data_IF_515345610594
#
_entry.id   IF_515345610594
#
_cell.length_a   1.000
_cell.length_b   1.000
_cell.length_c   1.000
_cell.angle_alpha   90.00
_cell.angle_beta   90.00
_cell.angle_gamma   90.00
#
_symmetry.space_group_name_H-M   'P 1'
#
loop_
_entity.id
_entity.type
_entity.pdbx_description
1 polymer ?
#
# COMPACT_ATOMS: atom_id res chain seq x y z
N UNK A 1 17.53 -27.45 4.72
CA UNK A 1 16.52 -26.38 5.49
C UNK A 1 15.50 -27.03 6.28
N UNK A 2 14.25 -27.28 6.03
CA UNK A 2 12.53 -27.59 6.57
C UNK A 2 12.72 -27.88 7.88
N UNK A 3 13.63 -29.35 7.79
CA UNK A 3 14.03 -29.90 9.13
C UNK A 3 14.68 -28.89 10.12
N UNK A 4 15.99 -28.47 9.32
CA UNK A 4 16.52 -27.46 10.03
C UNK A 4 15.82 -26.51 11.07
N UNK A 5 14.72 -25.88 10.10
CA UNK A 5 14.24 -25.32 11.10
C UNK A 5 13.01 -25.99 11.93
N UNK A 6 12.79 -27.04 11.88
CA UNK A 6 11.69 -27.79 12.74
C UNK A 6 12.78 -28.38 14.03
N UNK A 7 14.01 -28.76 13.70
CA UNK A 7 14.86 -29.12 14.41
C UNK A 7 15.24 -27.59 15.70
N UNK A 8 14.99 -26.73 15.22
CA UNK A 8 15.47 -25.36 15.89
C UNK A 8 14.11 -25.48 16.94
N UNK A 9 14.10 -25.34 18.16
CA UNK A 9 12.92 -25.12 18.95
C UNK A 9 12.33 -23.59 18.92
N UNK A 10 12.25 -23.00 17.91
CA UNK A 10 11.89 -21.56 17.70
C UNK A 10 10.62 -22.11 17.18
N UNK A 11 9.42 -21.42 18.17
CA UNK A 11 8.38 -21.65 17.86
C UNK A 11 7.43 -20.53 16.78
N UNK A 12 8.24 -19.44 16.41
CA UNK A 12 8.13 -18.02 15.83
C UNK A 12 7.58 -18.24 14.59
N UNK A 13 7.75 -19.42 13.92
CA UNK A 13 7.35 -19.38 12.17
C UNK A 13 6.49 -20.77 12.35
N UNK A 14 5.56 -20.05 11.65
CA UNK A 14 4.72 -21.07 10.89
C UNK A 14 4.65 -21.17 9.32
N UNK A 15 5.36 -22.16 8.66
CA UNK A 15 5.31 -22.60 7.73
C UNK A 15 3.87 -23.03 6.71
N UNK A 16 3.69 -22.54 5.93
CA UNK A 16 2.28 -22.63 4.95
C UNK A 16 2.71 -23.56 4.17
N UNK A 17 3.32 -23.37 3.62
CA UNK A 17 3.53 -24.65 2.22
C UNK A 17 4.91 -23.90 1.46
N UNK A 18 5.15 -24.53 0.52
CA UNK A 18 6.36 -24.64 -0.71
C UNK A 18 5.84 -24.42 -2.22
N UNK A 19 6.15 -23.61 -2.60
CA UNK A 19 6.00 -23.51 -4.17
C UNK A 19 7.47 -23.37 -4.93
N UNK A 20 7.20 -23.99 -5.51
CA UNK A 20 8.11 -24.60 -7.14
C UNK A 20 7.58 -24.65 -8.53
N UNK A 21 8.79 -23.95 -9.02
CA UNK A 21 8.31 -23.54 -10.81
C UNK A 21 8.60 -25.19 -11.72
N UNK A 22 9.41 -26.09 -10.95
CA UNK A 22 9.99 -27.01 -11.44
C UNK A 22 8.69 -27.74 -11.24
N UNK A 23 8.03 -28.51 -12.61
CA UNK A 23 6.81 -29.20 -12.81
C UNK A 23 7.27 -30.73 -13.01
N UNK A 24 6.51 -31.54 -12.55
CA UNK A 24 6.46 -33.23 -12.68
C UNK A 24 7.79 -34.09 -12.19
N UNK A 25 7.40 -35.43 -11.90
CA UNK A 25 7.52 -36.58 -10.91
C UNK A 25 8.89 -36.46 -10.10
N UNK A 26 9.57 -35.02 -10.03
CA UNK A 26 11.02 -35.26 -9.33
C UNK A 26 10.79 -34.32 -7.70
N UNK A 27 9.35 -33.73 -7.18
CA UNK A 27 8.93 -32.93 -5.97
C UNK A 27 8.11 -33.86 -5.58
N UNK A 28 8.48 -34.86 -4.24
CA UNK A 28 7.21 -35.40 -3.69
C UNK A 28 5.65 -33.94 -3.33
N UNK A 29 4.38 -34.63 -3.75
CA UNK A 29 3.40 -33.57 -3.30
C UNK A 29 3.72 -32.99 -1.92
N UNK A 30 4.59 -33.40 -1.24
CA UNK A 30 4.84 -33.01 0.50
C UNK A 30 6.14 -33.38 0.42
N UNK A 31 7.19 -32.07 0.73
CA UNK A 31 8.49 -31.92 1.27
C UNK A 31 9.01 -32.15 2.76
N UNK A 32 9.09 -32.95 3.33
CA UNK A 32 9.32 -32.43 5.10
C UNK A 32 8.09 -32.69 5.82
N UNK A 33 7.09 -32.81 5.57
CA UNK A 33 5.29 -33.14 5.61
C UNK A 33 4.60 -31.90 5.16
N UNK A 34 5.85 -30.66 4.51
CA UNK A 34 4.95 -29.11 4.16
C UNK A 34 4.01 -29.53 2.53
N UNK A 35 3.27 -29.35 2.52
CA UNK A 35 2.55 -29.63 0.68
C UNK A 35 3.13 -28.46 -0.09
N UNK A 36 3.67 -28.98 -1.27
CA UNK A 36 3.21 -27.76 -2.14
C UNK A 36 2.12 -27.41 -2.64
N UNK A 37 2.08 -25.67 -2.38
CA UNK A 37 1.19 -25.01 -3.06
C UNK A 37 0.60 -24.75 -3.90
N UNK A 38 2.12 -24.09 -4.47
CA UNK A 38 2.16 -24.00 -6.20
C UNK A 38 3.26 -23.78 -7.33
N UNK A 39 2.94 -23.07 -8.10
CA UNK A 39 4.38 -22.18 -8.66
C UNK A 39 4.46 -21.00 -8.46
N UNK A 40 5.76 -20.29 -8.53
CA UNK A 40 6.02 -18.62 -8.13
C UNK A 40 4.69 -17.96 -8.64
N UNK A 41 4.16 -18.16 -9.62
CA UNK A 41 2.77 -16.62 -10.18
C UNK A 41 1.95 -17.15 -9.14
N UNK A 42 1.37 -18.83 -8.49
CA UNK A 42 0.40 -18.53 -7.66
C UNK A 42 0.77 -18.40 -6.49
N UNK A 43 2.47 -18.14 -5.80
CA UNK A 43 2.97 -17.31 -4.43
C UNK A 43 2.32 -16.15 -4.35
N UNK A 44 2.26 -15.51 -5.93
CA UNK A 44 2.24 -13.93 -5.57
C UNK A 44 0.82 -13.90 -5.12
N UNK A 45 -0.39 -14.60 -5.72
CA UNK A 45 -1.77 -14.39 -5.94
C UNK A 45 -1.71 -14.91 -4.53
N UNK A 46 -1.17 -16.00 -3.52
CA UNK A 46 -1.53 -16.80 -2.31
C UNK A 46 -0.98 -15.64 -0.97
N UNK A 47 0.32 -14.65 -1.15
CA UNK A 47 0.58 -13.80 -0.74
C UNK A 47 -0.33 -12.50 -0.29
N UNK A 48 -0.99 -12.37 -1.74
CA UNK A 48 -2.45 -11.37 -1.76
C UNK A 48 -3.20 -12.14 -0.80
N UNK A 49 -3.65 -12.58 -0.59
CA UNK A 49 -4.59 -13.10 -0.02
C UNK A 49 -4.29 -13.47 1.42
N UNK A 50 -3.30 -14.72 1.60
CA UNK A 50 -3.03 -14.26 2.99
C UNK A 50 -1.79 -13.91 3.29
N UNK A 51 -2.32 -13.09 4.91
CA UNK A 51 -0.79 -12.03 5.14
C UNK A 51 0.45 -12.98 5.49
N UNK A 52 1.27 -12.69 4.39
CA UNK A 52 2.81 -13.74 4.85
C UNK A 52 3.44 -12.57 5.23
N UNK A 53 3.87 -12.83 6.47
CA UNK A 53 4.85 -12.29 7.04
C UNK A 53 6.60 -12.33 6.27
N UNK A 54 6.83 -13.74 6.02
CA UNK A 54 7.93 -14.15 5.54
C UNK A 54 8.31 -15.19 4.69
N UNK A 55 9.17 -14.64 3.97
CA UNK A 55 8.91 -15.39 2.54
C UNK A 55 11.01 -16.16 2.19
N UNK A 56 10.36 -17.67 2.42
CA UNK A 56 11.95 -18.31 2.34
C UNK A 56 12.43 -18.51 0.72
N UNK A 57 13.83 -18.29 0.37
CA UNK A 57 14.24 -18.53 -0.76
C UNK A 57 15.27 -19.20 -0.31
N UNK A 58 15.10 -20.45 -1.08
CA UNK A 58 16.27 -21.49 -1.03
C UNK A 58 16.94 -22.03 -2.49
N UNK A 59 17.10 -21.02 -3.24
CA UNK A 59 18.02 -21.42 -4.08
C UNK A 59 19.26 -21.04 -3.74
N UNK A 60 20.30 -21.79 -4.46
CA UNK A 60 21.60 -21.35 -4.26
C UNK A 60 21.81 -19.91 -4.50
N UNK A 61 22.52 -19.27 -4.10
CA UNK A 61 23.05 -17.94 -4.81
C UNK A 61 23.71 -17.87 -6.06
N UNK A 62 24.52 -19.07 -6.94
CA UNK A 62 24.78 -19.25 -7.88
C UNK A 62 24.19 -19.35 -8.92
N UNK A 63 22.79 -19.45 -8.70
CA UNK A 63 21.82 -19.41 -9.77
C UNK A 63 20.99 -17.73 -9.89
N UNK A 64 22.25 -16.98 -10.25
CA UNK A 64 21.89 -15.05 -10.12
C UNK A 64 20.64 -14.84 -11.21
N UNK A 65 20.51 -15.43 -12.40
CA UNK A 65 19.62 -15.15 -13.23
C UNK A 65 18.25 -15.54 -12.62
N UNK A 66 18.00 -16.71 -12.06
CA UNK A 66 16.78 -17.38 -11.31
C UNK A 66 16.81 -16.45 -10.52
N UNK A 67 17.39 -16.45 -9.37
CA UNK A 67 17.26 -15.50 -8.56
C UNK A 67 16.68 -14.23 -8.16
N UNK A 68 17.10 -13.35 -9.53
CA UNK A 68 16.94 -12.20 -10.11
C UNK A 68 15.57 -12.39 -10.70
N UNK A 69 14.72 -13.33 -11.40
CA UNK A 69 13.61 -13.17 -11.94
C UNK A 69 12.45 -13.49 -11.26
N UNK A 70 12.76 -14.20 -9.83
CA UNK A 70 12.14 -14.54 -8.79
C UNK A 70 11.93 -13.21 -7.93
N UNK A 71 12.94 -12.64 -7.54
CA UNK A 71 12.89 -11.65 -6.96
C UNK A 71 11.79 -10.25 -7.60
N UNK A 72 12.18 -10.64 -8.76
CA UNK A 72 11.21 -9.15 -9.54
C UNK A 72 9.98 -9.43 -9.91
N UNK A 73 9.45 -10.58 -9.87
CA UNK A 73 7.67 -11.40 -9.60
C UNK A 73 7.70 -11.03 -7.95
N UNK A 74 8.92 -11.09 -6.97
CA UNK A 74 8.60 -10.88 -5.51
C UNK A 74 8.43 -9.65 -4.62
N UNK A 75 9.24 -8.76 -5.32
CA UNK A 75 8.93 -7.03 -5.30
C UNK A 75 7.48 -6.71 -4.77
N UNK A 76 6.91 -7.75 -5.60
CA UNK A 76 5.07 -6.61 -5.48
C UNK A 76 4.58 -6.85 -3.74
N UNK A 77 5.06 -8.22 -3.14
CA UNK A 77 4.59 -8.26 -2.17
C UNK A 77 5.12 -7.53 -0.83
N UNK A 78 4.87 -6.89 0.04
CA UNK A 78 5.06 -6.61 1.59
C UNK A 78 5.39 -7.68 2.29
N UNK A 79 6.28 -8.15 1.83
CA UNK A 79 6.83 -9.47 3.28
C UNK A 79 8.40 -9.35 3.20
N UNK A 80 8.98 -9.92 4.16
CA UNK A 80 10.51 -10.02 4.65
C UNK A 80 10.59 -11.18 3.53
N UNK A 81 12.03 -10.84 2.54
CA UNK A 81 12.48 -11.75 1.88
C UNK A 81 13.72 -12.36 2.45
N UNK A 82 13.63 -13.49 2.52
CA UNK A 82 15.34 -14.34 3.02
C UNK A 82 15.49 -15.19 2.65
N UNK A 83 16.72 -15.42 1.79
CA UNK A 83 17.72 -16.00 1.27
C UNK A 83 18.36 -16.95 1.89
N UNK A 84 18.10 -18.48 1.84
CA UNK A 84 19.13 -19.55 3.18
C UNK A 84 20.37 -19.70 2.54
N UNK A 85 20.98 -19.27 3.52
CA UNK A 85 22.57 -19.71 3.60
C UNK A 85 23.24 -21.03 3.95
N UNK A 86 21.83 -22.33 4.28
CA UNK A 86 22.56 -23.15 4.37
C UNK A 86 23.13 -24.06 3.23
N UNK A 87 22.90 -23.82 2.67
CA UNK A 87 23.88 -24.90 1.29
C UNK A 87 25.10 -23.71 0.51
N UNK A 88 25.18 -22.48 0.86
CA UNK A 88 26.18 -21.66 0.09
C UNK A 88 27.74 -22.08 0.84
N UNK A 89 28.42 -22.30 -0.30
CA UNK A 89 29.83 -22.22 0.12
C UNK A 89 30.62 -21.07 0.42
N UNK A 90 29.70 -19.80 -0.29
CA UNK A 90 30.48 -18.64 -0.22
C UNK A 90 29.78 -17.85 1.54
N UNK A 91 31.49 -17.69 2.32
CA UNK A 91 31.25 -16.98 3.46
C UNK A 91 31.09 -15.89 3.66
N UNK A 92 29.89 -15.10 3.88
CA UNK A 92 29.86 -13.49 3.99
C UNK A 92 30.66 -13.05 5.21
N UNK A 93 30.70 -12.06 5.58
CA UNK A 93 30.69 -11.21 7.19
C UNK A 93 29.51 -11.94 7.83
N UNK A 94 30.13 -12.19 9.23
CA UNK A 94 28.74 -12.92 10.46
C UNK A 94 27.66 -11.51 10.53
N UNK A 95 27.98 -10.50 10.64
CA UNK A 95 26.73 -9.31 10.38
C UNK A 95 25.97 -8.99 9.30
N UNK A 96 26.09 -10.08 8.46
CA UNK A 96 25.30 -10.15 6.97
C UNK A 96 24.08 -11.12 7.16
N UNK A 97 24.35 -12.09 7.89
CA UNK A 97 23.24 -12.94 8.70
C UNK A 97 22.51 -12.71 9.61
N UNK A 98 20.95 -12.64 9.18
CA UNK A 98 19.56 -12.93 10.29
C UNK A 98 19.57 -14.46 10.19
N UNK A 99 19.43 -14.75 11.20
CA UNK A 99 19.48 -15.91 11.88
C UNK A 99 17.73 -16.10 12.43
N UNK A 100 17.14 -17.84 12.01
CA UNK A 100 15.69 -18.22 12.46
C UNK A 100 16.49 -19.41 13.02
N UNK A 101 16.48 -19.72 14.18
CA UNK A 101 16.77 -20.56 14.71
C UNK A 101 18.39 -20.64 14.93
N UNK A 102 18.45 -21.45 14.85
CA UNK A 102 20.00 -22.03 14.32
C UNK A 102 20.70 -22.03 12.72
N UNK A 103 19.49 -21.88 11.67
CA UNK A 103 19.79 -21.43 10.77
C UNK A 103 20.29 -20.28 9.99
N UNK A 104 21.35 -19.86 9.39
CA UNK A 104 21.54 -18.70 8.64
C UNK A 104 20.70 -18.48 7.16
N UNK A 105 20.41 -17.08 7.19
CA UNK A 105 19.59 -16.06 6.22
C UNK A 105 20.49 -15.35 5.81
N UNK A 106 19.78 -14.67 4.25
CA UNK A 106 20.34 -13.26 4.16
C UNK A 106 19.33 -12.48 3.59
N UNK A 107 19.37 -11.42 4.23
CA UNK A 107 18.11 -10.11 3.92
C UNK A 107 18.65 -9.83 2.13
N UNK A 108 17.43 -10.04 1.91
CA UNK A 108 17.08 -9.44 0.46
C UNK A 108 16.42 -8.73 0.47
N UNK A 109 15.61 -8.45 1.12
CA UNK A 109 13.88 -7.47 0.86
C UNK A 109 13.90 -7.53 2.98
N UNK A 110 13.53 -6.11 3.57
CA UNK A 110 12.90 -6.00 4.34
C UNK A 110 11.68 -5.57 4.35
N UNK A 111 10.65 -5.72 4.92
CA UNK A 111 9.31 -4.72 5.15
C UNK A 111 9.56 -3.43 5.26
N UNK A 112 8.96 -2.44 4.78
CA UNK A 112 9.21 -1.06 4.51
C UNK A 112 8.96 -0.15 6.05
N UNK A 113 8.16 -0.95 6.93
CA UNK A 113 7.94 -0.46 7.89
C UNK A 113 7.87 -1.82 8.89
N UNK A 114 8.61 -1.84 10.04
CA UNK A 114 8.65 -3.23 10.50
C UNK A 114 8.74 -3.41 11.73
N UNK A 115 8.56 -4.20 12.90
CA UNK A 115 8.80 -4.62 13.81
C UNK A 115 7.96 -3.22 14.83
N UNK A 116 8.43 -2.59 15.43
CA UNK A 116 7.73 -1.44 16.91
C UNK A 116 7.44 -0.29 15.74
N UNK A 117 8.32 -0.43 14.83
CA UNK A 117 8.08 0.77 13.91
C UNK A 117 6.46 0.83 13.44
N UNK A 118 5.88 -0.33 13.09
CA UNK A 118 4.56 -0.66 12.34
C UNK A 118 3.88 -0.29 13.89
N UNK A 119 3.98 -0.26 14.98
CA UNK A 119 3.52 -0.31 16.51
C UNK A 119 3.09 1.00 16.27
N UNK A 120 3.99 1.98 16.27
CA UNK A 120 4.68 3.42 16.20
C UNK A 120 3.64 3.66 15.95
N UNK A 121 3.90 3.79 13.93
CA UNK A 121 2.94 4.30 13.20
C UNK A 121 1.64 3.82 13.31
N UNK A 122 1.01 2.54 13.89
CA UNK A 122 -0.46 2.55 13.77
C UNK A 122 -1.00 3.23 15.35
N UNK A 123 -0.03 3.23 16.53
CA UNK A 123 -0.69 4.11 17.43
C UNK A 123 -0.66 5.50 17.13
N UNK A 124 0.20 6.10 16.47
CA UNK A 124 0.35 7.54 15.70
C UNK A 124 -0.98 7.97 15.34
N UNK A 125 -1.11 7.14 13.85
CA UNK A 125 -2.30 6.98 13.32
C UNK A 125 -3.82 7.03 14.17
N UNK A 126 -3.86 6.30 14.79
CA UNK A 126 -4.88 6.14 15.75
C UNK A 126 -4.98 7.49 16.68
N UNK A 127 -4.15 7.78 17.08
CA UNK A 127 -4.56 9.01 18.46
C UNK A 127 -4.44 9.90 17.24
N UNK A 128 -3.78 10.35 16.17
CA UNK A 128 -3.83 11.65 15.56
C UNK A 128 -5.36 12.18 15.32
N UNK A 129 -5.41 10.59 13.92
CA UNK A 129 -6.83 10.68 13.56
C UNK A 129 -8.35 11.11 14.51
N UNK A 130 -7.75 10.14 15.55
CA UNK A 130 -9.05 10.43 16.69
C UNK A 130 -9.27 11.78 17.29
N UNK A 131 -8.07 12.50 17.74
CA UNK A 131 -8.13 14.23 17.51
C UNK A 131 -8.56 14.83 16.35
N UNK A 132 -8.04 14.70 15.61
CA UNK A 132 -8.16 15.54 14.18
C UNK A 132 -9.71 14.82 13.72
N UNK A 133 -10.50 14.13 14.76
CA UNK A 133 -12.28 13.97 14.20
C UNK A 133 -12.73 14.06 15.48
N UNK A 134 -12.94 14.71 16.17
CA UNK A 134 -12.95 15.05 17.47
C UNK A 134 -13.29 16.62 17.26
N UNK A 135 -12.19 17.37 16.50
CA UNK A 135 -11.45 18.44 16.65
C UNK A 135 -12.93 19.15 14.78
N UNK A 136 -12.25 17.99 13.80
CA UNK A 136 -13.43 18.36 13.00
C UNK A 136 -14.95 18.16 12.88
N UNK A 137 -15.09 17.15 13.63
CA UNK A 137 -16.64 16.66 13.75
C UNK A 137 -18.03 17.79 13.81
N UNK A 138 -17.32 19.28 14.61
CA UNK A 138 -18.46 20.17 14.25
C UNK A 138 -18.44 20.74 12.55
N UNK A 139 -17.19 20.75 11.83
CA UNK A 139 -17.45 21.41 10.66
C UNK A 139 -18.07 20.33 9.82
N UNK A 140 -17.44 18.66 10.27
CA UNK A 140 -18.25 17.78 8.94
C UNK A 140 -19.69 17.98 9.54
N UNK A 141 -20.27 17.88 10.38
CA UNK A 141 -21.62 18.45 10.99
C UNK A 141 -22.84 18.95 9.92
N UNK A 142 -21.70 20.45 10.43
CA UNK A 142 -22.48 21.69 9.10
C UNK A 142 -22.41 20.94 7.94
N UNK A 143 -21.07 20.68 7.39
CA UNK A 143 -21.01 20.27 5.71
C UNK A 143 -22.24 18.84 5.50
N UNK A 144 -22.48 18.35 6.41
CA UNK A 144 -23.39 17.37 6.49
C UNK A 144 -24.80 17.97 6.35
N UNK A 145 -25.04 18.49 6.66
CA UNK A 145 -26.49 19.61 6.96
C UNK A 145 -26.45 20.12 5.47
N UNK A 146 -25.65 20.74 5.04
CA UNK A 146 -25.02 21.64 3.62
C UNK A 146 -25.67 20.68 2.44
N UNK A 147 -25.24 19.76 2.64
CA UNK A 147 -25.03 18.32 1.55
C UNK A 147 -26.82 17.66 1.90
N UNK A 148 -27.26 17.62 2.91
CA UNK A 148 -29.01 17.62 2.83
C UNK A 148 -29.69 18.47 2.58
N UNK A 149 -29.58 19.69 2.86
CA UNK A 149 -29.76 20.90 2.42
C UNK A 149 -30.10 21.16 0.81
N UNK A 150 -28.55 20.79 0.27
CA UNK A 150 -28.27 21.05 -1.48
C UNK A 150 -29.10 20.41 -2.22
N UNK A 151 -28.76 18.71 -1.95
CA UNK A 151 -29.29 17.74 -2.58
C UNK A 151 -30.11 16.44 -2.26
N UNK A 152 -31.17 15.69 -2.83
CA UNK A 152 -31.92 14.14 -2.31
C UNK A 152 -30.76 13.62 -2.20
N UNK A 153 -30.76 12.47 -1.42
CA UNK A 153 -29.69 11.33 -1.28
C UNK A 153 -28.94 11.12 0.45
N UNK A 154 -27.78 10.71 0.42
CA UNK A 154 -26.78 10.03 1.21
C UNK A 154 -25.95 11.21 1.47
N UNK A 155 -25.42 11.17 2.76
CA UNK A 155 -23.90 12.41 3.19
C UNK A 155 -23.12 11.56 2.67
N UNK A 156 -22.84 10.69 3.10
CA UNK A 156 -21.64 10.17 2.29
C UNK A 156 -21.79 8.98 1.06
N UNK A 157 -20.36 9.62 0.73
CA UNK A 157 -20.24 8.86 -0.85
C UNK A 157 -18.72 7.82 -0.13
N UNK A 158 -19.29 6.67 -0.86
CA UNK A 158 -18.07 5.29 -0.80
C UNK A 158 -17.48 5.30 -2.11
N UNK A 159 -16.02 4.87 -2.09
CA UNK A 159 -15.58 4.86 -3.57
C UNK A 159 -14.48 3.59 -3.20
N UNK A 160 -14.45 2.86 -3.85
CA UNK A 160 -13.70 1.36 -4.00
C UNK A 160 -12.39 2.06 -4.61
N UNK A 161 -11.01 1.51 -3.63
CA UNK A 161 -9.63 1.76 -3.94
C UNK A 161 -8.78 0.59 -3.71
N UNK A 162 -7.76 0.48 -3.83
CA UNK A 162 -6.76 -0.65 -3.88
C UNK A 162 -6.42 0.22 -2.42
N UNK A 163 -6.22 -0.75 -1.63
CA UNK A 163 -5.63 -0.10 -0.29
C UNK A 163 -4.28 -1.16 -0.15
N UNK A 164 -3.91 -1.50 1.30
CA UNK A 164 -2.35 -2.29 1.39
C UNK A 164 -2.40 -3.36 0.63
N UNK A 165 -1.21 -4.12 0.21
CA UNK A 165 -1.16 -5.03 -0.60
C UNK A 165 -2.46 -5.68 -1.65
N UNK A 166 -2.85 -4.65 -2.27
CA UNK A 166 -3.75 -4.27 -3.43
C UNK A 166 -5.87 -4.94 -2.82
N UNK A 167 -5.72 -5.31 -1.27
CA UNK A 167 -6.52 -5.21 -1.09
C UNK A 167 -7.75 -4.42 -1.16
N UNK A 168 -8.67 -4.79 -1.89
CA UNK A 168 -9.97 -3.60 -2.13
C UNK A 168 -10.55 -2.71 -0.67
N UNK A 169 -10.62 -1.98 -0.96
CA UNK A 169 -11.07 -1.13 0.58
C UNK A 169 -11.93 0.45 0.21
N UNK A 170 -12.75 0.65 1.02
CA UNK A 170 -14.05 1.82 0.62
C UNK A 170 -13.44 3.09 1.34
N UNK A 171 -12.90 3.81 0.63
CA UNK A 171 -12.87 5.22 0.99
C UNK A 171 -14.05 6.05 1.27
N UNK A 172 -14.10 6.79 2.57
CA UNK A 172 -15.33 7.10 2.79
C UNK A 172 -14.97 8.81 2.38
N UNK A 173 -15.86 9.52 1.87
CA UNK A 173 -15.93 10.98 1.38
C UNK A 173 -17.03 11.41 1.62
N UNK A 174 -17.18 12.76 1.65
CA UNK A 174 -18.15 13.42 1.77
C UNK A 174 -19.25 13.77 -0.13
N UNK A 175 -20.54 13.03 0.01
CA UNK A 175 -21.00 13.59 -1.24
C UNK A 175 -20.77 15.14 -2.24
N UNK A 176 -20.06 15.21 -3.05
CA UNK A 176 -20.08 16.20 -4.11
C UNK A 176 -20.84 16.46 -5.09
N UNK A 177 -20.77 14.98 -5.53
CA UNK A 177 -21.85 14.95 -6.93
C UNK A 177 -23.77 14.64 -6.77
N UNK A 178 -24.51 14.59 -7.63
CA UNK A 178 -25.86 14.57 -7.44
C UNK A 178 -25.83 12.86 -7.63
N UNK A 179 -26.71 12.32 -6.87
CA UNK A 179 -26.49 10.73 -6.29
C UNK A 179 -27.13 10.08 -7.58
N UNK A 180 -27.60 10.58 -8.65
CA UNK A 180 -28.39 9.37 -9.96
C UNK A 180 -26.93 10.05 -11.07
N UNK A 181 -26.29 11.07 -10.82
CA UNK A 181 -25.23 10.72 -11.42
C UNK A 181 -23.73 10.54 -10.82
N UNK A 182 -23.85 9.99 -9.98
CA UNK A 182 -22.70 9.68 -8.93
C UNK A 182 -21.88 8.66 -9.48
N UNK A 183 -20.90 8.62 -9.73
CA UNK A 183 -20.12 7.09 -9.90
C UNK A 183 -19.19 6.56 -8.91
N UNK A 184 -19.23 5.37 -8.55
CA UNK A 184 -18.67 4.92 -7.46
C UNK A 184 -17.32 3.99 -7.83
N UNK A 185 -17.58 3.58 -8.92
CA UNK A 185 -15.93 2.90 -9.59
C UNK A 185 -14.87 4.10 -9.99
N UNK A 186 -15.45 5.23 -10.21
CA UNK A 186 -14.59 6.20 -10.95
C UNK A 186 -14.28 5.91 -11.89
N UNK A 187 -14.87 5.46 -12.95
CA UNK A 187 -14.64 5.24 -14.28
C UNK A 187 -14.46 6.26 -15.19
N UNK A 188 -15.05 7.68 -14.65
CA UNK A 188 -14.60 9.14 -15.34
C UNK A 188 -14.94 10.09 -14.32
N UNK A 189 -13.22 10.60 -14.74
CA UNK A 189 -12.60 11.97 -13.97
C UNK A 189 -13.56 12.65 -13.99
N UNK A 190 -13.05 13.54 -12.88
CA UNK A 190 -13.73 14.70 -12.99
C UNK A 190 -12.95 16.14 -13.33
N UNK A 191 -14.28 16.75 -14.53
CA UNK A 191 -13.17 17.26 -15.42
C UNK A 191 -13.73 18.90 -14.79
N UNK A 192 -13.04 19.92 -15.00
CA UNK A 192 -13.48 21.56 -14.33
C UNK A 192 -14.53 21.76 -15.20
N UNK A 193 -15.63 22.07 -14.03
CA UNK A 193 -17.00 22.32 -13.99
C UNK A 193 -17.81 21.72 -15.03
N UNK A 194 -17.69 20.25 -14.67
CA UNK A 194 -18.18 18.96 -14.44
C UNK A 194 -19.70 19.25 -13.62
N UNK A 195 -21.14 18.92 -14.77
CA UNK A 195 -22.34 19.44 -14.29
C UNK A 195 -23.05 18.58 -12.82
N UNK A 196 -21.96 17.23 -13.06
CA UNK A 196 -22.66 16.34 -12.16
C UNK A 196 -22.37 16.58 -10.31
N UNK A 197 -21.71 17.88 -10.61
CA UNK A 197 -21.34 18.70 -8.71
C UNK A 197 -21.96 19.54 -8.77
N UNK A 198 -22.65 19.28 -6.96
CA UNK A 198 -23.43 20.26 -7.20
C UNK A 198 -22.57 21.52 -6.65
N UNK A 199 -23.42 22.73 -6.16
CA UNK A 199 -23.24 24.12 -5.44
C UNK A 199 -22.43 23.47 -3.95
N UNK A 200 -23.25 22.86 -3.16
CA UNK A 200 -22.22 22.78 -2.39
C UNK A 200 -20.85 21.77 -2.25
N UNK A 201 -20.96 20.71 -3.39
CA UNK A 201 -20.05 19.73 -3.90
C UNK A 201 -18.87 20.51 -3.89
N UNK A 202 -19.11 21.51 -5.28
CA UNK A 202 -17.88 22.41 -5.99
C UNK A 202 -16.87 23.43 -4.35
N UNK A 203 -17.55 23.37 -3.39
CA UNK A 203 -17.25 24.37 -2.40
C UNK A 203 -15.88 23.16 -1.78
N UNK A 204 -17.01 22.41 -1.32
CA UNK A 204 -16.24 21.05 -0.41
C UNK A 204 -14.90 20.67 -0.73
N UNK A 205 -15.19 20.18 -2.67
CA UNK A 205 -13.99 19.91 -3.33
C UNK A 205 -12.85 21.06 -3.07
N UNK A 206 -12.87 21.89 -3.55
CA UNK A 206 -11.90 23.07 -3.84
C UNK A 206 -11.21 23.62 -1.78
N UNK A 207 -12.04 23.32 -0.87
CA UNK A 207 -11.35 23.25 0.13
C UNK A 207 -10.76 21.69 0.87
N UNK A 208 -11.15 20.52 -0.07
CA UNK A 208 -10.69 19.17 0.47
C UNK A 208 -11.43 18.88 1.47
N UNK A 209 -12.39 19.62 1.71
CA UNK A 209 -13.08 19.07 2.96
C UNK A 209 -13.79 17.41 2.71
N UNK A 210 -14.13 17.44 1.96
CA UNK A 210 -14.53 16.49 1.23
C UNK A 210 -13.88 14.61 1.84
N UNK A 211 -12.55 14.88 1.85
CA UNK A 211 -11.77 13.76 2.64
C UNK A 211 -11.83 13.84 3.73
N UNK A 212 -12.75 14.61 4.84
CA UNK A 212 -12.72 14.71 6.05
C UNK A 212 -13.04 12.95 6.33
N UNK A 213 -13.76 12.51 5.89
CA UNK A 213 -14.94 11.14 6.41
C UNK A 213 -13.65 10.28 6.26
N UNK A 214 -12.53 10.47 5.77
CA UNK A 214 -11.70 9.38 5.58
C UNK A 214 -10.95 8.81 6.75
N UNK A 215 -11.05 9.80 7.71
CA UNK A 215 -10.35 9.87 9.26
C UNK A 215 -11.53 8.46 9.46
N UNK A 216 -12.35 8.34 9.31
CA UNK A 216 -13.13 6.88 9.74
C UNK A 216 -12.42 5.78 9.17
N UNK A 217 -11.77 5.76 7.96
CA UNK A 217 -11.34 5.16 7.53
C UNK A 217 -9.67 4.48 8.21
N UNK A 218 -9.18 5.42 8.50
CA UNK A 218 -7.65 5.58 9.52
C UNK A 218 -8.01 4.92 11.14
N UNK A 219 -9.20 5.19 11.26
CA UNK A 219 -9.92 4.44 12.49
C UNK A 219 -10.12 2.63 12.28
N UNK A 220 -10.51 2.86 11.51
CA UNK A 220 -10.57 1.15 11.43
C UNK A 220 -9.75 0.50 10.34
N UNK A 221 -8.27 0.95 10.02
CA UNK A 221 -7.15 0.56 9.74
C UNK A 221 -7.18 0.10 8.71
N UNK A 222 -8.08 0.94 7.78
CA UNK A 222 -7.99 0.82 5.95
C UNK A 222 -7.02 1.44 5.72
N UNK A 223 -7.04 3.17 6.14
CA UNK A 223 -6.20 4.13 5.59
C UNK A 223 -5.46 4.23 6.82
N UNK A 224 -3.81 4.86 6.36
CA UNK A 224 -3.00 5.91 7.03
C UNK A 224 -3.46 7.19 7.10
N UNK A 225 -2.98 8.02 8.36
CA UNK A 225 -2.79 9.79 8.18
C UNK A 225 -1.79 10.00 6.30
N UNK A 226 -0.81 9.28 6.64
CA UNK A 226 0.41 9.78 5.91
C UNK A 226 0.97 8.53 5.24
N UNK A 227 0.69 8.35 3.48
CA UNK A 227 1.21 7.05 2.77
C UNK A 227 0.55 7.88 1.36
N UNK A 228 1.59 6.50 0.28
CA UNK A 228 0.74 6.73 -1.04
C UNK A 228 -0.38 6.67 -1.09
N UNK A 229 -0.77 7.88 -2.26
CA UNK A 229 -2.40 8.12 -1.94
C UNK A 229 -3.50 7.17 -2.98
N UNK A 230 -4.12 6.28 -2.87
CA UNK A 230 -4.91 5.77 -3.19
C UNK A 230 -5.70 5.49 -4.18
N UNK A 231 -5.14 4.93 -5.29
CA UNK A 231 -5.25 4.46 -6.98
C UNK A 231 -6.90 4.37 -6.69
N UNK A 232 -7.69 4.95 -8.22
CA UNK A 232 -8.60 4.13 -8.55
C UNK A 232 -8.29 2.85 -9.40
N UNK A 233 -9.37 1.99 -9.00
CA UNK A 233 -9.54 0.47 -10.07
C UNK A 233 -9.08 1.01 -11.33
N UNK A 234 -9.66 1.87 -12.32
CA UNK A 234 -9.49 2.14 -13.57
C UNK A 234 -8.46 3.32 -14.03
N UNK A 235 -7.75 3.59 -12.84
CA UNK A 235 -6.56 4.83 -13.22
C UNK A 235 -5.96 4.42 -14.17
N UNK A 236 -6.01 4.73 -15.37
CA UNK A 236 -5.19 4.65 -16.88
C UNK A 236 -5.10 5.36 -17.38
N UNK A 237 -3.46 5.98 -17.58
CA UNK A 237 -2.76 7.03 -18.08
C UNK A 237 -2.44 6.57 -19.46
N UNK A 238 -2.98 7.22 -20.27
CA UNK A 238 -2.75 7.14 -21.97
C UNK A 238 -3.20 5.52 -22.33
N UNK A 239 -3.59 5.23 -21.96
CA UNK A 239 -4.31 3.88 -22.48
C UNK A 239 -3.68 2.79 -22.15
N UNK A 240 -2.98 2.91 -21.25
CA UNK A 240 -1.92 1.91 -20.63
C UNK A 240 -2.44 1.80 -18.83
N UNK A 241 -1.97 0.64 -18.52
CA UNK A 241 -2.39 0.14 -17.12
C UNK A 241 -0.65 1.03 -16.19
N UNK A 242 -1.10 1.36 -15.60
CA UNK A 242 0.24 2.27 -14.87
C UNK A 242 1.31 1.48 -14.28
N UNK A 243 0.93 0.37 -14.06
CA UNK A 243 2.10 -0.98 -13.57
C UNK A 243 2.59 -1.47 -15.32
N UNK A 244 2.22 -1.01 -16.28
CA UNK A 244 3.10 -1.13 -17.26
C UNK A 244 4.07 0.16 -18.04
N UNK A 245 3.57 1.46 -16.84
CA UNK A 245 4.46 2.54 -17.31
C UNK A 245 5.78 2.51 -16.53
N UNK A 246 5.73 2.39 -15.48
CA UNK A 246 6.24 2.41 -14.60
C UNK A 246 7.00 1.03 -13.55
N UNK A 247 8.31 0.68 -13.87
CA UNK A 247 8.76 -0.50 -12.91
C UNK A 247 8.59 0.02 -11.49
N UNK A 248 8.38 -0.81 -10.73
CA UNK A 248 8.37 -0.97 -9.37
C UNK A 248 6.86 0.13 -8.93
N UNK A 249 6.27 0.21 -9.83
CA UNK A 249 4.64 0.69 -9.47
C UNK A 249 4.02 -0.06 -7.92
N UNK A 250 4.00 -1.21 -8.15
CA UNK A 250 3.32 -1.95 -7.17
C UNK A 250 3.51 -1.73 -5.62
N UNK A 251 5.28 -1.63 -5.43
CA UNK A 251 5.84 -1.12 -4.70
C UNK A 251 5.65 -0.44 -3.41
N UNK A 252 4.75 0.54 -4.10
CA UNK A 252 3.31 1.81 -3.23
C UNK A 252 2.56 1.13 -2.17
N UNK A 253 2.29 -0.03 -2.96
CA UNK A 253 0.79 -0.89 -2.19
C UNK A 253 1.58 -2.05 -1.06
N UNK A 254 2.72 -1.80 -0.49
CA UNK A 254 3.36 -2.46 0.61
C UNK A 254 3.23 -1.74 1.62
N UNK A 255 2.42 -0.58 1.98
CA UNK A 255 2.41 0.44 2.71
C UNK A 255 0.65 0.74 3.15
N UNK A 256 0.26 0.98 4.07
CA UNK A 256 -1.63 1.53 4.19
C UNK A 256 -1.42 2.94 3.03
N UNK A 257 -2.49 3.20 2.33
CA UNK A 257 -2.61 4.63 1.53
C UNK A 257 -2.47 5.25 2.84
N UNK A 258 -2.26 6.34 2.34
CA UNK A 258 -2.54 7.75 2.96
C UNK A 258 -3.84 8.48 2.78
N UNK A 259 -3.85 9.40 3.75
CA UNK A 259 -5.02 10.32 3.33
C UNK A 259 -3.92 11.85 2.41
N UNK A 260 -2.58 11.80 3.33
CA UNK A 260 -1.88 12.93 2.74
C UNK A 260 -0.67 12.10 2.12
N UNK A 261 -0.08 12.49 1.84
CA UNK A 261 1.33 12.09 1.32
C UNK A 261 2.52 12.95 0.47
N UNK A 262 4.09 12.34 0.74
CA UNK A 262 5.03 12.94 0.97
C UNK A 262 4.89 13.60 -0.76
N UNK A 263 4.24 12.65 -1.84
CA UNK A 263 3.75 13.27 -3.52
C UNK A 263 3.08 14.56 -3.19
N UNK A 264 2.23 14.51 -2.63
CA UNK A 264 0.77 15.38 -2.18
C UNK A 264 1.70 16.52 -1.75
N UNK A 265 2.56 16.41 -1.18
CA UNK A 265 2.77 17.95 -0.39
C UNK A 265 3.97 18.53 -1.59
N UNK A 266 4.70 17.87 -2.86
CA UNK A 266 5.42 18.39 -3.16
C UNK A 266 4.68 18.47 -4.51
N UNK A 267 3.35 18.42 -4.86
CA UNK A 267 2.78 18.90 -5.99
C UNK A 267 2.59 18.09 -6.81
N UNK A 268 2.71 16.95 -6.28
CA UNK A 268 2.34 15.38 -7.27
C UNK A 268 0.95 15.27 -7.11
N UNK A 269 0.06 15.98 -6.73
CA UNK A 269 -1.77 15.95 -6.47
C UNK A 269 -2.49 15.50 -7.64
N UNK A 270 -2.21 16.11 -8.67
CA UNK A 270 -3.18 16.40 -9.69
C UNK A 270 -3.76 15.32 -10.85
N UNK A 271 -4.05 15.67 -12.11
CA UNK A 271 -3.82 14.75 -13.26
C UNK A 271 -2.93 14.38 -13.74
N UNK A 272 -2.66 13.19 -13.62
CA UNK A 272 -1.41 12.34 -14.24
C UNK A 272 -1.74 11.74 -15.40
N UNK A 273 -1.61 13.09 -15.99
CA UNK A 273 -1.83 13.00 -17.64
C UNK A 273 -0.96 12.28 -18.73
N UNK A 274 0.69 12.63 -17.82
CA UNK A 274 1.76 12.21 -18.73
C UNK A 274 2.46 10.94 -17.72
N UNK A 275 3.30 10.84 -18.78
CA UNK A 275 4.41 9.07 -17.84
C UNK A 275 5.08 9.91 -16.68
N UNK A 276 5.55 10.81 -17.25
CA UNK A 276 6.52 11.35 -16.25
C UNK A 276 5.89 12.04 -15.12
N UNK A 277 5.04 12.51 -15.11
CA UNK A 277 4.14 13.25 -13.87
C UNK A 277 3.95 11.97 -13.09
N UNK A 278 3.26 10.71 -13.61
CA UNK A 278 3.14 9.73 -13.12
C UNK A 278 4.48 9.23 -12.03
N UNK A 279 5.64 8.88 -12.84
CA UNK A 279 6.98 8.40 -12.72
C UNK A 279 7.39 9.64 -11.30
N UNK A 280 6.88 10.80 -11.46
CA UNK A 280 7.48 11.81 -10.68
C UNK A 280 6.73 11.20 -8.82
N UNK A 281 5.37 10.75 -9.36
CA UNK A 281 4.57 10.51 -8.07
C UNK A 281 5.13 9.23 -7.86
N UNK A 282 5.53 8.34 -8.25
CA UNK A 282 5.50 7.37 -7.77
C UNK A 282 7.22 7.11 -7.45
N UNK A 283 8.11 7.75 -7.48
CA UNK A 283 9.58 8.51 -6.75
C UNK A 283 9.26 8.55 -5.75
N UNK A 284 8.27 9.44 -5.48
CA UNK A 284 8.00 10.58 -4.40
C UNK A 284 7.49 9.52 -2.91
N UNK A 285 6.75 8.65 -3.46
CA UNK A 285 5.90 7.52 -2.52
C UNK A 285 6.97 6.66 -2.19
N UNK A 286 7.61 5.95 -3.47
CA UNK A 286 8.65 5.40 -2.76
C UNK A 286 9.73 5.86 -1.92
N UNK A 287 10.36 7.15 -2.34
CA UNK A 287 10.78 7.68 -1.24
C UNK A 287 10.27 7.86 0.25
N UNK A 288 9.13 8.10 0.66
CA UNK A 288 8.25 7.49 1.65
C UNK A 288 8.32 6.44 2.33
N UNK A 289 7.98 5.95 1.52
CA UNK A 289 8.20 3.81 1.48
C UNK A 289 9.56 3.42 2.59
N UNK A 290 10.99 3.85 1.62
CA UNK A 290 12.18 3.73 1.98
C UNK A 290 13.02 4.74 3.06
N UNK A 291 12.14 6.35 3.29
CA UNK A 291 12.22 6.86 4.47
C UNK A 291 11.88 6.98 5.43
N UNK A 292 10.84 6.03 5.62
CA UNK A 292 9.59 6.67 6.82
C UNK A 292 10.45 6.64 8.19
N UNK A 293 9.55 7.38 9.18
CA UNK A 293 9.88 7.88 10.29
C UNK A 293 8.56 8.67 10.65
N UNK A 294 8.54 8.62 12.14
CA UNK A 294 7.21 9.32 12.75
C UNK A 294 7.68 10.36 12.34
N UNK A 295 8.89 10.69 12.96
CA UNK A 295 8.97 12.45 12.09
C UNK A 295 8.88 12.75 10.70
N UNK A 296 8.63 12.22 10.03
CA UNK A 296 8.82 12.48 8.55
C UNK A 296 7.02 12.32 8.10
N UNK A 297 6.61 11.34 9.47
CA UNK A 297 4.89 11.83 9.17
C UNK A 297 4.39 13.14 9.79
N UNK A 298 4.95 13.68 10.42
CA UNK A 298 4.82 14.85 11.45
C UNK A 298 5.10 16.11 10.30
N UNK A 299 5.96 15.76 9.73
CA UNK A 299 6.70 17.15 9.13
C UNK A 299 5.47 16.91 7.56
N UNK A 300 4.76 15.85 7.28
CA UNK A 300 3.83 15.92 5.77
C UNK A 300 2.69 16.20 6.73
N UNK A 301 2.37 15.63 7.47
CA UNK A 301 1.04 16.46 8.26
C UNK A 301 1.13 18.30 8.74
N UNK A 302 1.88 18.71 8.99
CA UNK A 302 2.30 19.86 9.75
C UNK A 302 2.53 20.40 8.07
N UNK A 303 2.81 20.21 7.08
CA UNK A 303 3.11 21.19 5.20
C UNK A 303 1.69 20.32 4.67
N UNK A 304 0.82 19.51 4.91
CA UNK A 304 -0.15 19.43 4.38
C UNK A 304 -1.49 20.46 3.93
N UNK A 305 -1.99 21.65 5.10
CA UNK A 305 -2.66 22.65 4.96
C UNK A 305 -2.15 23.54 4.00
N UNK A 306 -0.38 23.96 4.32
CA UNK A 306 -0.11 24.78 3.67
C UNK A 306 -0.10 24.24 1.79
N UNK A 307 0.01 22.92 1.54
CA UNK A 307 -0.04 22.35 0.46
C UNK A 307 -1.45 22.53 -0.30
N UNK A 308 -2.44 22.21 0.09
CA UNK A 308 -4.14 22.41 0.20
C UNK A 308 -4.40 23.95 -0.32
N UNK A 309 -3.38 24.83 0.21
CA UNK A 309 -4.18 26.42 0.27
C UNK A 309 -2.75 26.50 -1.09
N UNK A 310 -2.01 25.87 -1.42
CA UNK A 310 -0.96 26.31 -2.71
C UNK A 310 -1.70 25.53 -4.25
N UNK A 311 -2.90 25.86 -4.78
CA UNK A 311 -3.57 25.61 -5.85
C UNK A 311 -3.11 25.25 -7.33
N UNK A 312 -1.90 25.08 -7.18
CA UNK A 312 -0.97 25.29 -8.57
C UNK A 312 -1.18 23.96 -9.13
N UNK A 313 -1.41 23.04 -8.56
CA UNK A 313 -1.39 21.57 -9.58
C UNK A 313 -3.15 20.97 -8.96
N UNK A 314 -3.96 21.76 -8.42
CA UNK A 314 -5.03 21.08 -8.05
C UNK A 314 -6.09 20.10 -8.54
N UNK A 315 -6.23 20.77 -10.20
CA UNK A 315 -6.18 20.44 -11.29
C UNK A 315 -5.91 19.91 -12.25
#
# INVERSE_FOLDING_TARGET
>A
LLKALEASNDTDIRIYGIFDDRGGDRISPRTAGYPKLGNIDELVEFGRKMRLDLLIVSLPVTAEERLLQLLKKLWVLPVDIRLSAHTNKLRFRPRTYSYIGNVPFIAVQDKPIADWDYVLKWLFDKSVASLALIAAAPVMALIALAIKLDSKGPVLFKQKRYGFNNELIEVYKFRSMYTDMSDADAAKLVTKDDPRVTPVGRFIRKTSLDELPQLFNVLKGELSLVGPRPHAQQAKAANALYDQVVDGYFARHRVKPGITGWAQINGWRGETDTAEKIQRRVEHDLYYIENWSVWFDIYILAMTPIALFNTRNAY
#
